data_IF_966743641408
#
_entry.id   IF_966743641408
#
_cell.length_a   1.000
_cell.length_b   1.000
_cell.length_c   1.000
_cell.angle_alpha   90.00
_cell.angle_beta   90.00
_cell.angle_gamma   90.00
#
_symmetry.space_group_name_H-M   'P 1'
#
loop_
_entity.id
_entity.type
_entity.pdbx_description
1 polymer ?
#
# COMPACT_ATOMS: atom_id res chain seq x y z
N UNK A 1 60.32 102.51 -18.47
CA UNK A 1 59.35 101.88 -19.05
C UNK A 1 58.24 100.88 -18.81
N UNK A 2 57.19 100.80 -18.44
CA UNK A 2 56.58 99.71 -18.16
C UNK A 2 56.59 99.40 -16.48
N UNK A 3 55.64 99.59 -15.73
CA UNK A 3 54.20 99.59 -15.54
C UNK A 3 53.70 98.41 -15.10
N UNK A 4 54.15 98.60 -13.17
CA UNK A 4 53.31 97.58 -12.54
C UNK A 4 51.84 98.01 -12.19
N UNK A 5 50.75 97.18 -12.57
CA UNK A 5 49.49 96.98 -11.63
C UNK A 5 49.18 96.21 -10.87
N UNK A 6 48.65 96.65 -9.89
CA UNK A 6 48.09 96.10 -8.29
C UNK A 6 47.15 95.43 -8.72
N UNK A 7 46.78 94.38 -7.99
CA UNK A 7 45.67 93.47 -8.10
C UNK A 7 45.27 93.20 -7.20
N UNK A 8 44.32 93.95 -6.56
CA UNK A 8 43.95 93.66 -5.07
C UNK A 8 43.77 92.08 -4.95
N UNK A 9 43.71 91.65 -3.78
CA UNK A 9 43.39 90.44 -3.09
C UNK A 9 41.65 90.19 -2.83
N UNK A 10 41.34 88.92 -3.80
CA UNK A 10 39.74 89.41 -3.12
C UNK A 10 39.52 88.66 -1.42
N UNK A 11 38.66 89.17 -1.37
CA UNK A 11 38.08 89.23 0.61
C UNK A 11 37.51 87.43 0.54
N UNK A 12 38.01 86.97 2.15
CA UNK A 12 37.53 86.41 2.64
C UNK A 12 36.15 86.19 2.82
N UNK A 13 35.34 85.33 1.53
CA UNK A 13 33.51 84.69 1.78
C UNK A 13 33.57 84.32 3.27
N UNK A 14 32.38 84.80 3.85
CA UNK A 14 32.20 84.02 5.37
C UNK A 14 31.56 82.34 4.52
N UNK A 15 31.96 81.52 5.17
CA UNK A 15 31.38 80.36 5.30
C UNK A 15 29.88 80.17 6.35
N UNK A 16 28.90 80.07 5.33
CA UNK A 16 27.89 79.91 5.79
C UNK A 16 27.82 78.54 6.23
N UNK A 17 27.63 78.33 7.73
CA UNK A 17 27.16 77.12 8.85
C UNK A 17 25.69 76.33 8.58
N UNK A 18 25.85 76.26 6.82
CA UNK A 18 24.36 75.03 6.59
C UNK A 18 24.63 74.57 5.24
N UNK A 19 25.60 73.22 5.55
CA UNK A 19 25.62 71.83 5.12
C UNK A 19 25.87 71.10 5.75
N UNK A 20 25.14 70.75 6.54
CA UNK A 20 25.13 69.40 7.65
C UNK A 20 24.24 68.61 6.78
N UNK A 21 24.86 68.34 5.68
CA UNK A 21 24.19 66.85 4.93
C UNK A 21 24.55 66.00 5.81
N UNK A 22 23.77 65.36 6.73
CA UNK A 22 23.37 63.80 6.81
C UNK A 22 23.86 62.93 5.86
N UNK A 23 24.89 62.44 6.67
CA UNK A 23 25.90 61.15 5.94
C UNK A 23 25.41 60.07 6.46
N UNK A 24 24.24 60.02 6.09
CA UNK A 24 23.38 58.79 6.06
C UNK A 24 23.92 57.42 5.61
N UNK A 25 24.77 57.01 7.01
CA UNK A 25 25.55 56.20 6.99
C UNK A 25 25.01 54.25 6.67
N UNK A 26 24.38 54.35 5.67
CA UNK A 26 23.39 53.26 5.14
C UNK A 26 24.98 51.93 5.61
N UNK A 27 23.61 51.59 6.72
CA UNK A 27 24.53 50.33 8.02
C UNK A 27 24.55 49.13 6.47
N UNK A 28 25.51 48.49 6.28
CA UNK A 28 25.40 47.03 5.29
C UNK A 28 23.95 46.29 5.77
N UNK A 29 23.83 46.12 4.83
CA UNK A 29 22.14 45.31 5.18
C UNK A 29 22.98 43.87 5.30
N UNK A 30 22.65 43.74 6.99
CA UNK A 30 22.19 42.55 7.80
C UNK A 30 20.71 41.69 7.39
N UNK A 31 20.41 41.85 6.28
CA UNK A 31 19.29 41.10 5.77
C UNK A 31 19.62 39.92 5.73
N UNK A 32 20.42 39.73 4.57
CA UNK A 32 20.07 38.30 3.70
C UNK A 32 20.40 37.32 4.47
N UNK A 33 21.51 37.25 5.83
CA UNK A 33 21.41 36.61 6.79
C UNK A 33 20.33 35.81 7.64
N UNK A 34 19.15 36.96 8.21
CA UNK A 34 18.31 37.13 8.50
C UNK A 34 17.44 35.92 8.10
N UNK A 35 17.49 36.08 6.33
CA UNK A 35 16.37 35.53 5.76
C UNK A 35 17.15 33.86 5.75
N UNK A 36 18.17 33.58 5.58
CA UNK A 36 18.97 32.35 5.59
C UNK A 36 18.43 31.54 6.64
N UNK A 37 18.75 31.66 7.92
CA UNK A 37 18.06 31.00 8.66
C UNK A 37 16.41 30.70 8.78
N UNK A 38 15.55 32.03 8.53
CA UNK A 38 14.25 32.03 8.72
C UNK A 38 13.86 30.86 7.36
N UNK A 39 14.53 30.88 6.20
CA UNK A 39 14.19 29.84 5.13
C UNK A 39 14.93 28.35 5.57
N UNK A 40 16.03 28.29 6.12
CA UNK A 40 16.17 26.96 6.46
C UNK A 40 15.61 26.33 7.43
N UNK A 41 14.82 27.01 8.60
CA UNK A 41 14.03 26.46 9.28
C UNK A 41 12.65 26.28 8.94
N UNK A 42 12.10 26.47 8.08
CA UNK A 42 11.17 26.08 6.77
C UNK A 42 11.48 24.77 6.42
N UNK A 43 12.76 24.82 6.12
CA UNK A 43 12.73 23.60 5.21
C UNK A 43 13.10 22.35 5.81
N UNK A 44 13.61 22.42 7.21
CA UNK A 44 13.98 21.79 8.07
C UNK A 44 12.34 21.32 8.93
N UNK A 45 11.67 22.62 8.99
CA UNK A 45 10.65 21.94 9.24
C UNK A 45 9.39 20.93 8.23
N UNK A 46 9.68 21.21 7.46
CA UNK A 46 8.71 20.77 5.85
C UNK A 46 9.69 19.20 6.00
N UNK A 47 11.00 19.31 6.10
CA UNK A 47 11.74 18.15 6.11
C UNK A 47 11.11 17.12 7.10
N UNK A 48 10.77 17.40 8.62
CA UNK A 48 10.39 16.78 9.62
C UNK A 48 8.89 16.25 9.50
N UNK A 49 7.88 17.21 8.72
CA UNK A 49 6.76 16.59 8.25
C UNK A 49 6.54 15.77 7.18
N UNK A 50 7.78 16.02 6.50
CA UNK A 50 7.59 14.65 5.22
C UNK A 50 8.01 13.54 6.06
N UNK A 51 9.38 13.19 6.90
CA UNK A 51 9.10 11.88 7.42
C UNK A 51 8.76 11.93 8.29
N UNK A 52 7.82 12.34 8.93
CA UNK A 52 6.73 11.99 9.41
C UNK A 52 5.41 11.72 9.16
N UNK A 53 5.11 11.73 7.93
CA UNK A 53 4.31 11.55 7.02
C UNK A 53 4.74 9.98 6.29
N UNK A 54 6.02 10.15 6.19
CA UNK A 54 6.27 9.05 5.50
C UNK A 54 6.60 7.91 6.44
N UNK A 55 6.53 7.97 7.33
CA UNK A 55 7.08 6.88 9.08
C UNK A 55 5.32 7.23 9.22
N UNK A 56 4.76 7.61 9.45
CA UNK A 56 3.73 6.83 9.24
C UNK A 56 2.45 6.26 8.17
N UNK A 57 2.48 6.58 6.95
CA UNK A 57 2.25 5.62 5.84
C UNK A 57 2.84 4.29 5.48
N UNK A 58 4.42 4.30 6.36
CA UNK A 58 5.28 2.83 6.37
C UNK A 58 4.39 2.19 7.55
N UNK A 59 3.88 2.79 8.54
CA UNK A 59 3.89 2.19 10.14
C UNK A 59 2.18 1.72 9.48
N UNK A 60 1.31 2.71 8.77
CA UNK A 60 0.28 2.37 8.97
C UNK A 60 -0.73 1.53 7.69
N UNK A 61 0.22 2.07 6.75
CA UNK A 61 -0.57 1.93 5.40
C UNK A 61 0.09 0.58 4.63
N UNK A 62 1.19 0.79 4.31
CA UNK A 62 2.33 0.38 3.50
C UNK A 62 3.08 -0.78 4.11
N UNK A 63 3.53 -1.52 3.94
CA UNK A 63 4.58 -2.37 4.41
C UNK A 63 5.67 -3.10 2.96
N UNK A 64 6.63 -2.93 3.01
CA UNK A 64 7.43 -3.79 2.07
C UNK A 64 7.65 -4.93 2.54
N UNK A 65 7.25 -6.30 1.49
CA UNK A 65 7.66 -7.47 1.83
C UNK A 65 8.23 -7.87 1.14
N UNK A 66 9.38 -9.39 0.95
CA UNK A 66 10.04 -9.85 0.65
C UNK A 66 9.66 -10.80 0.24
N UNK A 67 9.15 -11.20 -1.00
CA UNK A 67 8.67 -12.70 -1.55
C UNK A 67 9.29 -13.90 -1.19
N UNK A 68 9.32 -15.03 -0.84
CA UNK A 68 9.90 -15.92 -0.18
C UNK A 68 9.32 -17.46 -1.01
N UNK A 69 9.87 -18.15 -1.72
CA UNK A 69 9.83 -19.37 -2.14
C UNK A 69 8.91 -19.46 -3.56
N UNK A 70 8.77 -20.44 -4.11
CA UNK A 70 8.29 -20.45 -5.11
C UNK A 70 6.36 -21.13 -5.55
N UNK A 71 5.52 -20.69 -4.70
CA UNK A 71 4.23 -21.63 -4.60
C UNK A 71 3.24 -20.06 -5.07
N UNK A 72 3.89 -19.29 -5.55
CA UNK A 72 2.75 -18.08 -6.18
C UNK A 72 3.59 -17.52 -7.75
N UNK A 73 4.68 -18.74 -8.21
CA UNK A 73 5.01 -18.67 -9.57
C UNK A 73 3.38 -18.97 -10.68
N UNK A 74 3.21 -18.35 -11.45
CA UNK A 74 4.18 -17.01 -12.17
C UNK A 74 3.89 -16.24 -11.89
N UNK A 75 2.89 -15.49 -11.14
CA UNK A 75 2.34 -14.36 -10.65
C UNK A 75 3.79 -13.38 -9.92
N UNK A 76 4.24 -14.39 -8.34
CA UNK A 76 5.17 -13.87 -7.88
C UNK A 76 6.37 -14.55 -7.78
N UNK A 77 7.81 -14.29 -8.04
CA UNK A 77 9.02 -15.06 -7.82
C UNK A 77 9.51 -14.78 -6.35
N UNK A 78 10.70 -15.79 -6.34
CA UNK A 78 11.33 -15.96 -5.05
C UNK A 78 12.24 -14.49 -5.38
N UNK A 79 12.43 -14.05 -4.37
CA UNK A 79 13.12 -12.65 -3.78
C UNK A 79 12.50 -11.37 -4.35
N UNK A 80 11.21 -11.50 -5.23
CA UNK A 80 10.51 -9.93 -5.20
C UNK A 80 9.76 -9.72 -4.28
N UNK A 81 10.30 -8.00 -4.51
CA UNK A 81 9.64 -7.13 -3.16
C UNK A 81 8.42 -6.07 -3.70
N UNK A 82 7.73 -6.46 -2.95
CA UNK A 82 6.21 -5.94 -3.01
C UNK A 82 5.47 -4.74 -1.80
N UNK A 83 5.01 -3.79 -2.41
CA UNK A 83 4.10 -3.44 -1.09
C UNK A 83 2.59 -4.11 -0.64
N UNK A 84 2.71 -4.18 0.00
CA UNK A 84 1.01 -4.89 0.75
C UNK A 84 0.55 -3.61 1.67
N UNK A 85 -0.93 -3.71 0.67
CA UNK A 85 -1.54 -2.91 1.75
C UNK A 85 -2.11 -3.54 3.29
N UNK A 86 -1.60 -2.26 4.35
CA UNK A 86 -2.45 -2.68 5.36
C UNK A 86 -3.47 -2.06 6.12
N UNK A 87 -4.38 -1.37 5.54
CA UNK A 87 -5.72 -0.96 5.51
C UNK A 87 -6.69 -2.53 5.58
N UNK A 88 -6.24 -2.97 4.89
CA UNK A 88 -7.32 -4.45 4.66
C UNK A 88 -7.77 -4.90 6.14
N UNK A 89 -6.60 -4.43 7.46
CA UNK A 89 -6.72 -5.15 8.73
C UNK A 89 -7.39 -4.61 9.45
N UNK A 90 -8.00 -2.98 8.84
CA UNK A 90 -9.19 -2.27 9.54
C UNK A 90 -10.57 -2.16 8.63
N UNK A 91 -10.27 -3.33 8.20
CA UNK A 91 -11.69 -4.00 6.95
C UNK A 91 -11.91 -2.98 5.65
N UNK A 92 -10.80 -2.32 5.66
CA UNK A 92 -11.05 -1.39 4.37
C UNK A 92 -9.83 -1.34 3.00
N UNK A 93 -10.17 -1.81 1.78
CA UNK A 93 -11.25 -2.43 1.09
C UNK A 93 -11.31 -3.76 1.72
N UNK A 94 -12.66 -4.38 1.91
CA UNK A 94 -12.95 -5.75 1.34
C UNK A 94 -12.04 -6.63 1.04
N UNK A 95 -11.77 -7.80 1.58
CA UNK A 95 -11.21 -8.89 0.82
C UNK A 95 -12.05 -9.56 -0.39
N UNK A 96 -11.47 -9.74 -1.30
CA UNK A 96 -12.50 -10.43 -2.46
C UNK A 96 -11.59 -11.26 -2.82
N UNK A 97 -12.03 -12.69 -3.72
CA UNK A 97 -11.97 -13.47 -4.57
C UNK A 97 -10.95 -13.52 -5.11
N UNK A 98 -9.22 -13.76 -5.63
CA UNK A 98 -8.71 -13.76 -6.61
C UNK A 98 -7.66 -12.89 -5.70
N UNK A 99 -7.76 -11.82 -4.51
CA UNK A 99 -6.78 -10.97 -3.91
C UNK A 99 -5.75 -11.53 -3.69
N UNK A 100 -4.13 -11.55 -3.57
CA UNK A 100 -2.98 -11.90 -3.08
C UNK A 100 -2.88 -11.38 -1.65
N UNK A 101 -3.21 -12.13 -0.53
CA UNK A 101 -2.66 -11.90 0.49
C UNK A 101 -1.80 -12.07 1.30
N UNK A 102 -1.06 -11.50 2.41
CA UNK A 102 -0.19 -11.79 3.23
C UNK A 102 -0.86 -12.03 4.84
N UNK A 103 -0.50 -13.16 5.37
CA UNK A 103 -0.77 -13.57 6.58
C UNK A 103 -0.43 -14.36 7.42
N UNK A 104 -0.84 -14.48 9.26
CA UNK A 104 0.34 -15.82 9.87
C UNK A 104 -0.73 -16.83 9.65
N UNK A 105 0.45 -18.06 9.77
CA UNK A 105 0.42 -19.38 9.27
C UNK A 105 -0.76 -19.87 10.36
N UNK A 106 -1.47 -20.24 10.40
CA UNK A 106 -2.56 -20.68 11.23
C UNK A 106 -1.57 -21.53 12.34
N UNK A 107 -0.87 -22.22 12.07
CA UNK A 107 -0.60 -23.76 13.07
C UNK A 107 0.45 -22.98 13.23
N UNK A 108 1.39 -21.83 12.85
CA UNK A 108 2.52 -21.22 13.64
C UNK A 108 2.59 -20.14 13.22
N UNK A 109 1.96 -19.12 13.88
CA UNK A 109 1.81 -17.70 13.54
C UNK A 109 3.16 -16.78 13.63
N UNK A 110 4.12 -17.62 14.01
CA UNK A 110 5.89 -17.23 13.85
C UNK A 110 5.95 -17.26 12.04
N UNK A 111 5.85 -17.67 11.21
CA UNK A 111 5.78 -17.82 9.98
C UNK A 111 4.74 -16.88 9.24
N UNK A 112 4.98 -16.43 7.90
CA UNK A 112 3.96 -15.59 7.33
C UNK A 112 4.28 -15.76 5.86
N UNK A 113 2.74 -16.75 5.23
CA UNK A 113 2.68 -16.63 4.17
C UNK A 113 2.17 -15.71 3.26
N UNK A 114 1.90 -15.71 2.00
CA UNK A 114 1.50 -15.39 1.01
C UNK A 114 0.56 -16.40 -0.23
N UNK A 115 -0.43 -15.80 -0.23
CA UNK A 115 -1.21 -17.35 -0.74
C UNK A 115 -2.59 -16.32 -1.52
N UNK A 116 -3.74 -16.49 -2.82
CA UNK A 116 -4.63 -15.87 -3.57
C UNK A 116 -5.73 -16.80 -2.86
N UNK A 117 -6.82 -15.68 -2.41
CA UNK A 117 -7.99 -15.88 -1.70
C UNK A 117 -8.83 -16.85 -3.00
N UNK A 118 -9.15 -17.44 -2.35
CA UNK A 118 -10.13 -18.70 -3.59
C UNK A 118 -11.47 -18.88 -3.14
N UNK A 119 -11.63 -19.17 -2.13
CA UNK A 119 -12.98 -18.83 -1.25
C UNK A 119 -13.44 -18.11 -0.13
N UNK A 120 -14.59 -17.21 -0.57
CA UNK A 120 -15.11 -16.50 0.21
C UNK A 120 -15.92 -17.35 1.60
N UNK A 121 -15.82 -16.40 2.54
CA UNK A 121 -17.46 -16.32 3.85
C UNK A 121 -18.59 -16.69 3.06
N UNK A 122 -18.99 -17.79 3.65
CA UNK A 122 -19.92 -18.49 3.43
C UNK A 122 -20.37 -19.79 2.11
N UNK A 123 -19.11 -20.04 1.20
CA UNK A 123 -19.11 -20.37 0.10
C UNK A 123 -18.41 -22.32 0.67
N UNK A 124 -18.79 -22.65 -0.70
CA UNK A 124 -18.27 -24.27 -0.39
C UNK A 124 -16.83 -24.25 -1.58
N UNK A 125 -16.07 -24.69 -1.19
CA UNK A 125 -15.17 -25.12 -1.85
C UNK A 125 -14.71 -26.39 -2.11
N UNK A 126 -14.63 -27.30 -3.28
CA UNK A 126 -14.25 -28.47 -3.28
C UNK A 126 -13.45 -28.17 -4.17
N UNK A 127 -12.07 -29.41 -5.15
CA UNK A 127 -11.20 -29.45 -6.09
C UNK A 127 -11.30 -31.09 -6.71
N UNK A 128 -11.88 -30.68 -7.67
CA UNK A 128 -12.16 -32.05 -8.61
C UNK A 128 -11.08 -32.27 -9.43
N UNK A 129 -10.15 -33.51 -9.70
CA UNK A 129 -9.35 -33.65 -10.32
C UNK A 129 -8.50 -32.21 -10.54
N UNK A 130 -7.77 -31.23 -9.55
CA UNK A 130 -7.38 -30.11 -9.56
C UNK A 130 -7.99 -28.73 -10.15
N UNK A 131 -8.80 -29.09 -10.41
CA UNK A 131 -10.47 -28.04 -10.90
C UNK A 131 -10.79 -27.97 -9.20
N UNK A 132 -10.58 -26.22 -9.13
CA UNK A 132 -11.31 -25.78 -8.41
C UNK A 132 -13.13 -25.69 -8.54
N UNK A 133 -13.83 -25.92 -7.58
CA UNK A 133 -15.35 -25.53 -7.56
C UNK A 133 -15.60 -24.52 -6.97
N UNK A 134 -16.79 -23.60 -6.84
CA UNK A 134 -17.02 -22.94 -5.94
C UNK A 134 -18.84 -22.91 -5.91
N UNK A 135 -19.28 -23.69 -4.87
CA UNK A 135 -20.96 -23.85 -4.48
C UNK A 135 -21.37 -24.87 -5.86
N UNK A 136 -20.35 -25.83 -6.33
CA UNK A 136 -20.65 -26.68 -7.28
C UNK A 136 -20.21 -26.41 -8.88
N UNK A 137 -19.91 -24.51 -9.07
CA UNK A 137 -19.67 -24.41 -10.53
C UNK A 137 -17.96 -23.93 -10.33
N UNK A 138 -17.38 -24.12 -11.48
CA UNK A 138 -16.06 -24.67 -11.74
C UNK A 138 -15.71 -23.39 -11.76
N UNK A 139 -14.34 -23.12 -11.37
CA UNK A 139 -13.95 -21.54 -11.38
C UNK A 139 -12.96 -21.38 -12.49
N UNK A 140 -13.12 -20.28 -12.95
CA UNK A 140 -12.41 -19.97 -14.08
C UNK A 140 -10.61 -19.23 -13.56
N UNK A 141 -9.84 -20.52 -13.93
CA UNK A 141 -8.61 -19.98 -13.17
C UNK A 141 -7.70 -19.74 -14.04
N UNK A 142 -7.86 -19.16 -15.61
CA UNK A 142 -6.96 -18.86 -16.69
C UNK A 142 -5.84 -18.05 -16.60
N UNK A 143 -5.49 -17.70 -15.15
CA UNK A 143 -4.29 -17.06 -14.73
C UNK A 143 -3.37 -18.01 -14.21
N UNK A 144 -3.67 -19.18 -14.72
CA UNK A 144 -2.60 -20.54 -13.83
C UNK A 144 -1.99 -20.84 -14.82
N UNK A 145 -0.39 -21.17 -14.79
CA UNK A 145 0.37 -21.76 -15.70
C UNK A 145 0.17 -23.48 -15.41
N UNK A 146 -0.76 -23.71 -16.67
CA UNK A 146 -0.90 -25.46 -17.27
C UNK A 146 0.02 -26.01 -16.83
N UNK A 147 1.34 -25.66 -16.77
CA UNK A 147 2.39 -26.56 -16.46
C UNK A 147 3.03 -26.87 -14.95
N UNK A 148 2.53 -25.52 -14.02
CA UNK A 148 2.27 -25.36 -12.75
C UNK A 148 1.66 -25.80 -12.15
N UNK A 149 0.21 -26.80 -12.73
CA UNK A 149 -0.87 -27.27 -11.89
C UNK A 149 -1.12 -28.24 -13.19
N UNK A 150 -0.68 -29.72 -12.86
CA UNK A 150 -0.85 -30.70 -13.53
C UNK A 150 -1.51 -31.69 -12.94
N UNK A 151 -1.50 -31.65 -11.04
CA UNK A 151 -1.63 -32.76 -10.20
C UNK A 151 -3.61 -32.43 -10.22
N UNK A 152 -3.70 -33.68 -10.21
CA UNK A 152 -5.05 -34.51 -10.20
C UNK A 152 -6.14 -34.49 -8.59
N UNK A 153 -5.07 -33.77 -7.80
CA UNK A 153 -5.56 -33.39 -6.56
C UNK A 153 -6.97 -33.28 -6.38
N UNK A 154 -7.62 -34.12 -5.56
CA UNK A 154 -9.34 -34.06 -5.09
C UNK A 154 -9.26 -33.46 -3.69
N UNK A 155 -10.07 -32.49 -3.34
CA UNK A 155 -10.60 -32.18 -2.22
C UNK A 155 -12.07 -32.17 -1.93
N UNK A 156 -12.41 -32.99 -0.90
CA UNK A 156 -14.13 -32.69 -0.50
C UNK A 156 -14.44 -31.34 -0.27
N UNK A 157 -15.56 -31.52 -0.51
CA UNK A 157 -16.42 -29.96 -0.60
C UNK A 157 -16.06 -29.18 1.36
N UNK A 158 -15.53 -28.06 1.23
CA UNK A 158 -15.29 -27.46 2.32
C UNK A 158 -16.04 -26.12 2.47
N UNK A 159 -17.12 -26.31 3.56
CA UNK A 159 -17.39 -25.18 3.98
C UNK A 159 -16.57 -23.90 4.49
N UNK A 160 -16.27 -22.56 3.38
CA UNK A 160 -15.83 -21.65 4.64
C UNK A 160 -16.55 -20.91 5.66
N UNK A 161 -16.22 -20.87 6.38
CA UNK A 161 -16.89 -20.13 7.93
C UNK A 161 -16.77 -18.74 7.76
N UNK A 162 -17.68 -18.36 8.20
CA UNK A 162 -17.73 -16.68 8.96
C UNK A 162 -15.98 -16.31 9.47
N UNK A 163 -16.01 -14.89 8.92
CA UNK A 163 -14.42 -14.54 9.24
C UNK A 163 -13.18 -15.30 8.31
N UNK A 164 -13.51 -16.31 7.76
CA UNK A 164 -12.31 -17.37 7.50
C UNK A 164 -12.41 -17.56 5.48
N UNK A 165 -10.99 -17.46 5.23
CA UNK A 165 -10.99 -17.27 3.82
C UNK A 165 -9.94 -18.41 3.60
N UNK A 166 -10.65 -19.66 1.88
CA UNK A 166 -10.11 -20.54 1.80
C UNK A 166 -8.61 -19.85 0.81
N UNK A 167 -7.35 -20.08 0.67
CA UNK A 167 -6.18 -19.86 0.32
C UNK A 167 -5.69 -20.67 -0.59
N UNK A 168 -4.82 -20.42 -1.49
CA UNK A 168 -4.64 -21.49 -2.02
C UNK A 168 -3.50 -20.53 -3.21
N UNK A 169 -1.89 -21.50 -3.05
CA UNK A 169 -1.11 -20.64 -4.08
C UNK A 169 -1.66 -21.13 -6.01
N UNK A 170 -0.71 -19.81 -6.35
CA UNK A 170 -1.12 -20.20 -7.68
C UNK A 170 -0.01 -21.05 -8.67
N UNK A 171 0.96 -21.83 -7.68
CA UNK A 171 1.49 -22.75 -8.22
C UNK A 171 0.79 -23.84 -7.58
N UNK A 172 0.28 -24.60 -8.33
CA UNK A 172 -1.00 -25.75 -7.29
C UNK A 172 -0.11 -26.89 -7.39
N UNK A 173 1.10 -27.51 -7.79
CA UNK A 173 1.59 -28.63 -7.28
C UNK A 173 2.98 -28.35 -6.15
N UNK A 174 3.20 -26.72 -6.35
CA UNK A 174 4.23 -26.72 -4.88
C UNK A 174 3.88 -25.46 -4.38
N UNK A 175 2.82 -25.62 -3.51
CA UNK A 175 2.07 -24.94 -2.33
C UNK A 175 1.52 -25.72 -1.45
N UNK A 176 1.82 -25.54 0.10
CA UNK A 176 1.57 -25.77 1.07
C UNK A 176 0.24 -24.51 1.23
N UNK A 177 -1.15 -25.08 1.30
CA UNK A 177 -1.91 -24.16 1.40
C UNK A 177 -3.11 -24.65 1.83
N UNK A 178 -4.28 -24.16 1.76
CA UNK A 178 -5.50 -24.28 2.88
C UNK A 178 -6.11 -25.92 2.08
N UNK A 179 -5.95 -26.30 1.25
CA UNK A 179 -5.78 -27.74 0.87
C UNK A 179 -5.21 -29.16 1.51
N UNK A 180 -4.46 -28.62 2.94
CA UNK A 180 -3.46 -29.16 3.68
C UNK A 180 -3.33 -28.77 5.17
N UNK A 181 -3.56 -27.43 5.29
CA UNK A 181 -4.03 -27.18 6.75
C UNK A 181 -5.15 -26.02 7.08
N UNK A 182 -6.26 -25.86 5.60
CA UNK A 182 -7.49 -25.38 6.43
C UNK A 182 -7.70 -24.06 6.22
N UNK A 183 -8.74 -23.64 7.12
CA UNK A 183 -9.03 -22.07 6.73
C UNK A 183 -7.98 -21.18 7.44
N UNK A 184 -7.82 -19.73 6.42
CA UNK A 184 -7.18 -18.67 7.38
C UNK A 184 -8.31 -17.85 8.46
N UNK A 185 -8.24 -17.66 9.37
CA UNK A 185 -8.81 -16.84 9.91
C UNK A 185 -8.49 -15.18 9.47
N UNK A 186 -9.61 -14.62 9.36
CA UNK A 186 -9.43 -13.21 8.69
C UNK A 186 -8.77 -12.20 9.65
N UNK A 187 -8.73 -12.43 10.68
CA UNK A 187 -8.05 -11.60 11.82
C UNK A 187 -6.44 -11.63 11.34
N UNK A 188 -6.08 -12.79 11.00
CA UNK A 188 -4.48 -13.57 10.81
C UNK A 188 -3.94 -12.88 9.51
N UNK A 189 -4.83 -12.72 8.54
CA UNK A 189 -4.81 -11.35 7.29
C UNK A 189 -4.29 -10.35 7.43
N UNK A 190 -3.07 -9.67 7.45
CA UNK A 190 -2.74 -8.69 7.40
C UNK A 190 -2.34 -7.55 6.05
N UNK A 191 -2.37 -8.01 5.31
CA UNK A 191 -1.98 -7.17 3.96
C UNK A 191 -2.67 -7.78 2.32
N UNK A 192 -2.44 -7.12 2.23
CA UNK A 192 -3.13 -7.05 0.51
C UNK A 192 -1.93 -6.99 -0.62
N UNK A 193 -1.25 -7.84 -1.40
CA UNK A 193 -0.30 -7.37 -2.20
C UNK A 193 -0.96 -6.46 -3.25
N UNK A 194 -0.21 -5.16 -3.35
CA UNK A 194 -0.41 -4.08 -4.15
C UNK A 194 0.82 -3.88 -5.79
N UNK A 195 1.43 -3.81 -5.48
CA UNK A 195 2.41 -3.65 -6.52
C UNK A 195 3.79 -3.79 -6.29
N UNK A 196 4.21 -4.69 -7.07
CA UNK A 196 5.53 -5.29 -7.25
C UNK A 196 6.83 -4.27 -7.48
N UNK A 197 7.71 -3.92 -6.49
CA UNK A 197 8.50 -2.47 -7.13
C UNK A 197 9.90 -2.92 -7.56
N UNK A 198 10.54 -4.53 -7.04
CA UNK A 198 11.25 -5.01 -7.32
C UNK A 198 11.31 -6.70 -7.84
N UNK A 199 12.01 -6.86 -9.20
CA UNK A 199 12.98 -6.24 -9.93
C UNK A 199 12.55 -5.23 -10.59
N UNK A 200 13.08 -4.19 -10.71
CA UNK A 200 12.74 -2.58 -11.47
C UNK A 200 11.98 -2.84 -13.39
N UNK A 201 12.62 -4.46 -13.41
CA UNK A 201 12.59 -4.56 -14.86
C UNK A 201 11.07 -5.08 -14.90
N UNK A 202 10.18 -5.94 -13.69
CA UNK A 202 9.30 -6.65 -13.78
C UNK A 202 7.97 -5.96 -12.22
N UNK A 203 8.62 -4.22 -12.61
CA UNK A 203 7.38 -3.49 -11.88
C UNK A 203 6.38 -3.37 -11.94
N UNK A 204 5.08 -3.63 -11.51
CA UNK A 204 3.65 -4.14 -11.95
C UNK A 204 2.92 -4.20 -10.75
N UNK A 205 1.77 -3.58 -11.33
CA UNK A 205 0.75 -3.71 -10.66
C UNK A 205 0.27 -5.21 -9.77
N UNK A 206 0.13 -5.43 -8.66
CA UNK A 206 -0.70 -6.46 -8.85
C UNK A 206 -2.29 -6.54 -8.66
N UNK A 207 -2.61 -6.88 -9.84
CA UNK A 207 -3.92 -6.91 -9.99
C UNK A 207 -5.01 -7.67 -9.17
N UNK A 208 -6.16 -7.57 -9.05
CA UNK A 208 -7.11 -8.30 -8.73
C UNK A 208 -7.43 -8.92 -9.51
N UNK A 209 -7.90 -10.10 -9.83
CA UNK A 209 -7.95 -11.12 -11.72
C UNK A 209 -9.49 -11.06 -11.43
N UNK A 210 -9.48 -10.43 -12.69
CA UNK A 210 -11.54 -9.63 -12.96
C UNK A 210 -12.07 -11.24 -13.47
N UNK A 211 -11.09 -12.51 -13.69
CA UNK A 211 -12.14 -13.32 -14.18
C UNK A 211 -12.80 -14.43 -13.82
N UNK A 212 -13.30 -14.22 -12.35
CA UNK A 212 -14.67 -14.61 -11.54
C UNK A 212 -15.55 -14.42 -12.00
N UNK A 213 -16.34 -13.72 -13.09
CA UNK A 213 -17.64 -13.25 -13.84
C UNK A 213 -18.78 -14.66 -13.82
N UNK A 214 -17.87 -16.16 -13.78
CA UNK A 214 -18.84 -17.06 -13.99
C UNK A 214 -19.73 -17.31 -12.29
N UNK A 215 -18.77 -17.03 -11.41
CA UNK A 215 -19.44 -17.35 -10.43
C UNK A 215 -20.64 -16.05 -9.82
N UNK A 216 -21.72 -16.67 -9.55
CA UNK A 216 -22.51 -15.63 -8.64
C UNK A 216 -21.82 -15.32 -7.50
N UNK A 217 -22.36 -13.60 -7.16
CA UNK A 217 -21.96 -13.40 -6.17
C UNK A 217 -22.60 -14.41 -4.76
N UNK A 218 -21.77 -15.03 -4.05
CA UNK A 218 -21.79 -15.70 -3.44
C UNK A 218 -23.88 -15.82 -2.51
N UNK A 219 -24.49 -16.80 -2.94
CA UNK A 219 -25.74 -16.89 -2.74
C UNK A 219 -25.73 -16.50 -1.36
N UNK A 220 -26.03 -15.39 -0.50
CA UNK A 220 -26.48 -15.10 0.68
C UNK A 220 -27.26 -16.28 0.99
N UNK A 221 -26.44 -17.06 1.99
CA UNK A 221 -27.01 -18.16 2.85
C UNK A 221 -28.96 -18.51 2.49
N UNK A 222 -28.62 -19.61 1.80
CA UNK A 222 -29.84 -20.38 2.17
C UNK A 222 -29.74 -20.86 3.38
N UNK A 223 -30.17 -20.22 4.62
CA UNK A 223 -29.82 -20.74 5.63
C UNK A 223 -30.54 -19.68 6.83
N UNK A 224 -30.73 -18.60 6.04
CA UNK A 224 -31.63 -17.62 7.03
C UNK A 224 -32.89 -18.11 7.17
N UNK A 225 -33.43 -18.67 7.87
CA UNK A 225 -35.20 -18.91 8.05
C UNK A 225 -35.36 -17.56 8.16
N UNK A 226 -36.76 -17.21 7.03
CA UNK A 226 -37.59 -16.12 7.35
C UNK A 226 -38.07 -15.96 8.34
N UNK A 227 -36.84 -14.49 9.16
CA UNK A 227 -37.61 -13.91 10.37
C UNK A 227 -39.35 -13.57 10.24
N UNK A 228 -40.14 -14.70 10.78
CA UNK A 228 -41.38 -14.53 10.63
C UNK A 228 -42.11 -15.90 10.83
N UNK A 229 -41.83 -17.09 10.94
CA UNK A 229 -42.80 -18.22 10.94
C UNK A 229 -42.84 -18.15 12.75
N UNK A 230 -43.61 -17.07 13.20
CA UNK A 230 -44.52 -17.18 13.86
C UNK A 230 -45.42 -18.79 14.68
N UNK A 231 -45.04 -18.97 15.39
CA UNK A 231 -45.50 -20.51 15.92
C UNK A 231 -47.10 -20.06 16.04
N UNK A 232 -48.18 -20.73 15.18
CA UNK A 232 -49.10 -20.72 14.94
C UNK A 232 -49.69 -22.03 15.77
N UNK A 233 -49.60 -22.83 16.33
CA UNK A 233 -49.92 -23.99 17.06
C UNK A 233 -50.50 -23.64 18.64
N UNK A 234 -51.65 -22.63 18.86
CA UNK A 234 -52.51 -22.80 19.37
C UNK A 234 -53.96 -23.16 19.22
N UNK A 235 -54.79 -24.30 18.69
CA UNK A 235 -56.00 -24.36 19.33
C UNK A 235 -56.09 -25.67 18.81
#
# INVERSE_FOLDING_TARGET
>A
MFGFKNRRAPMFGKLSADDDKDIEIQKPHLEGRQSFWSEARLLVRDLIFALMFATLMVVFVIQPVKVEGTSMLTRLHDGDRIFVNKLIYYGVPKLQRGDIVVFWYPNDPSKNYIKRIVGLPGETVEVREGRVHINGVELDESYLDPHLNISHMSLQPVLVKDHYYFVMGDNRDNSSDSRYWGLVPEKYIYGKALFRYWPLADASVISHEENYRNIPPSARREGELPEGAEDTDEQ
#
